data_IF_805578559756
#
_entry.id   IF_805578559756
#
_cell.length_a   1.000
_cell.length_b   1.000
_cell.length_c   1.000
_cell.angle_alpha   90.00
_cell.angle_beta   90.00
_cell.angle_gamma   90.00
#
_symmetry.space_group_name_H-M   'P 1'
#
loop_
_entity.id
_entity.type
_entity.pdbx_description
1 polymer ?
#
# COMPACT_ATOMS: atom_id res chain seq x y z
N UNK A 1 -52.61 -5.84 69.32
CA UNK A 1 -52.49 -4.96 69.34
C UNK A 1 -51.40 -4.65 69.18
N UNK A 2 -50.55 -4.30 68.00
CA UNK A 2 -50.28 -3.36 66.95
C UNK A 2 -48.93 -2.94 67.23
N UNK A 3 -48.52 -2.37 66.13
CA UNK A 3 -47.31 -1.29 65.98
C UNK A 3 -45.76 -1.88 65.96
N UNK A 4 -44.81 -1.81 65.26
CA UNK A 4 -44.21 -1.35 63.90
C UNK A 4 -43.48 -0.26 63.93
N UNK A 5 -42.61 -0.42 63.10
CA UNK A 5 -41.45 0.66 62.67
C UNK A 5 -40.05 0.31 63.21
N UNK A 6 -39.09 0.00 62.28
CA UNK A 6 -38.29 0.45 61.38
C UNK A 6 -37.47 1.58 61.58
N UNK A 7 -35.75 1.48 61.76
CA UNK A 7 -35.14 2.80 61.52
C UNK A 7 -35.17 3.68 59.74
N UNK A 8 -35.17 5.15 60.04
CA UNK A 8 -35.14 5.72 58.96
C UNK A 8 -33.79 5.60 58.03
N UNK A 9 -33.94 5.14 56.78
CA UNK A 9 -33.11 4.90 55.83
C UNK A 9 -32.81 6.54 54.94
N UNK A 10 -31.89 7.21 54.83
CA UNK A 10 -31.91 8.61 54.79
C UNK A 10 -31.42 8.05 52.75
N UNK A 11 -31.80 9.51 51.91
CA UNK A 11 -31.64 9.10 50.85
C UNK A 11 -30.24 8.96 50.11
N UNK A 12 -29.76 7.89 49.59
CA UNK A 12 -28.96 7.68 48.52
C UNK A 12 -29.46 8.80 47.61
N UNK A 13 -28.50 9.64 47.36
CA UNK A 13 -28.19 10.27 46.15
C UNK A 13 -27.59 9.37 44.94
N UNK A 14 -29.09 9.05 44.21
CA UNK A 14 -28.21 8.21 42.68
C UNK A 14 -28.17 9.05 41.82
N UNK A 15 -27.02 8.75 41.56
CA UNK A 15 -26.37 9.74 40.22
C UNK A 15 -27.35 9.85 38.97
N UNK A 16 -27.50 10.96 38.86
CA UNK A 16 -28.48 10.89 37.94
C UNK A 16 -28.56 10.83 36.64
N UNK A 17 -29.52 9.84 35.89
CA UNK A 17 -29.61 9.06 35.07
C UNK A 17 -29.11 9.97 33.58
N UNK A 18 -28.89 11.03 33.42
CA UNK A 18 -28.44 11.66 32.77
C UNK A 18 -27.25 12.06 32.78
N UNK A 19 -26.32 12.19 33.66
CA UNK A 19 -24.54 11.86 33.49
C UNK A 19 -24.53 10.37 32.82
N UNK A 20 -25.32 9.43 33.45
CA UNK A 20 -24.63 8.14 32.84
C UNK A 20 -25.05 8.19 31.00
N UNK A 21 -26.16 8.78 30.70
CA UNK A 21 -26.49 9.21 28.98
C UNK A 21 -25.40 10.00 28.50
N UNK A 22 -25.17 10.62 29.28
CA UNK A 22 -24.06 11.44 28.85
C UNK A 22 -22.76 11.42 28.38
N UNK A 23 -22.06 10.63 29.58
CA UNK A 23 -20.97 9.35 29.58
C UNK A 23 -21.00 8.12 27.96
N UNK A 24 -22.22 7.62 28.17
CA UNK A 24 -22.57 6.77 27.12
C UNK A 24 -22.40 7.79 25.88
N UNK A 25 -22.98 8.79 26.05
CA UNK A 25 -23.38 9.38 24.51
C UNK A 25 -21.89 9.96 23.72
N UNK A 26 -21.04 10.16 24.98
CA UNK A 26 -19.33 10.46 24.48
C UNK A 26 -18.35 8.89 24.10
N UNK A 27 -18.96 7.96 24.75
CA UNK A 27 -18.14 6.64 24.39
C UNK A 27 -18.82 6.50 23.14
N UNK A 28 -19.95 6.56 22.89
CA UNK A 28 -20.52 5.99 21.49
C UNK A 28 -20.34 6.97 20.10
N UNK A 29 -18.97 7.93 20.08
CA UNK A 29 -19.19 8.69 19.23
C UNK A 29 -18.05 8.15 18.50
N UNK A 30 -17.19 6.67 18.21
CA UNK A 30 -16.53 6.23 18.00
C UNK A 30 -16.93 4.77 16.69
N UNK A 31 -17.87 5.42 15.87
CA UNK A 31 -18.55 4.72 14.68
C UNK A 31 -17.70 5.97 13.16
N UNK A 32 -16.96 5.41 12.19
CA UNK A 32 -17.44 5.19 10.96
C UNK A 32 -17.68 7.18 10.20
N UNK A 33 -16.49 7.84 10.09
CA UNK A 33 -17.13 8.71 8.99
C UNK A 33 -15.74 9.24 8.36
N UNK A 34 -16.11 9.08 6.99
CA UNK A 34 -15.52 9.47 5.90
C UNK A 34 -13.82 10.28 5.46
N UNK A 35 -13.04 10.19 4.65
CA UNK A 35 -12.49 10.68 3.78
C UNK A 35 -12.14 12.12 4.26
N UNK A 36 -11.21 12.81 4.77
CA UNK A 36 -10.52 13.93 4.88
C UNK A 36 -11.25 14.50 6.32
N UNK A 37 -11.85 13.90 7.79
CA UNK A 37 -12.06 14.82 8.50
C UNK A 37 -11.49 15.36 9.10
N UNK A 38 -10.52 14.76 9.62
CA UNK A 38 -9.13 15.35 10.33
C UNK A 38 -8.63 16.43 9.55
N UNK A 39 -8.19 16.57 8.01
CA UNK A 39 -7.68 17.86 7.20
C UNK A 39 -9.09 19.02 7.60
N UNK A 40 -10.20 18.47 7.72
CA UNK A 40 -11.38 19.77 7.89
C UNK A 40 -11.09 20.43 9.12
N UNK A 41 -10.94 19.65 10.29
CA UNK A 41 -10.40 19.56 11.38
C UNK A 41 -9.34 21.19 11.38
N UNK A 42 -8.27 20.46 10.89
CA UNK A 42 -6.96 21.50 11.11
C UNK A 42 -6.92 23.29 10.19
N UNK A 43 -6.34 23.53 11.03
CA UNK A 43 -6.11 25.37 10.73
C UNK A 43 -5.86 25.54 8.98
N UNK A 44 -6.22 26.51 8.67
CA UNK A 44 -6.41 27.19 6.92
C UNK A 44 -4.96 26.42 6.44
N UNK A 45 -4.19 26.65 7.25
CA UNK A 45 -2.55 27.17 7.24
C UNK A 45 -1.90 25.20 6.81
N UNK A 46 -2.52 24.72 7.18
CA UNK A 46 -2.32 23.13 7.57
C UNK A 46 -2.71 21.91 6.07
N UNK A 47 -4.28 22.89 6.21
CA UNK A 47 -5.69 21.60 6.14
C UNK A 47 -5.06 21.37 4.38
N UNK A 48 -4.31 22.07 3.59
CA UNK A 48 -4.10 22.07 1.92
C UNK A 48 -2.73 20.75 1.87
N UNK A 49 -2.15 21.20 2.97
CA UNK A 49 -0.95 20.33 3.06
C UNK A 49 -1.50 18.77 3.38
N UNK A 50 -2.76 18.28 4.89
CA UNK A 50 -3.13 17.32 4.80
C UNK A 50 -4.00 16.89 3.47
N UNK A 51 -4.24 17.19 2.91
CA UNK A 51 -5.17 16.91 1.96
C UNK A 51 -4.24 16.30 0.85
N UNK A 52 -3.14 17.17 0.59
CA UNK A 52 -2.09 16.31 -0.49
C UNK A 52 -0.89 15.54 0.36
N UNK A 53 -0.97 14.58 1.29
CA UNK A 53 -0.78 13.52 1.72
C UNK A 53 -1.38 12.35 1.71
N UNK A 54 -1.19 11.17 1.03
CA UNK A 54 -1.94 10.62 0.45
C UNK A 54 -2.13 9.54 1.69
N UNK A 55 -3.13 9.10 2.02
CA UNK A 55 -3.65 8.16 3.47
C UNK A 55 -2.29 6.92 3.06
N UNK A 56 -2.17 6.05 1.63
CA UNK A 56 -1.44 4.87 1.65
C UNK A 56 0.44 5.54 2.06
N UNK A 57 0.59 6.96 1.72
CA UNK A 57 2.19 7.48 1.93
C UNK A 57 2.24 7.54 3.43
N UNK A 58 1.31 7.77 4.70
CA UNK A 58 1.61 7.72 6.19
C UNK A 58 1.94 6.29 6.49
N UNK A 59 1.66 5.16 6.16
CA UNK A 59 1.54 3.77 6.30
C UNK A 59 2.38 3.12 5.77
N UNK A 60 3.27 3.51 4.85
CA UNK A 60 4.33 3.25 4.06
C UNK A 60 5.88 3.35 4.64
N UNK A 61 7.42 3.24 3.94
CA UNK A 61 8.49 3.07 4.59
C UNK A 61 8.79 4.79 4.12
N UNK A 62 7.87 5.08 3.75
CA UNK A 62 8.17 7.23 3.02
C UNK A 62 7.31 7.95 4.24
N UNK A 63 6.44 7.49 5.49
CA UNK A 63 5.93 8.01 5.82
C UNK A 63 6.70 8.38 7.28
N UNK A 64 7.79 8.37 7.11
CA UNK A 64 8.76 9.33 8.00
C UNK A 64 9.33 10.84 7.47
N UNK A 65 9.18 10.26 5.79
CA UNK A 65 9.65 11.78 5.03
C UNK A 65 8.57 12.60 4.62
N UNK A 66 6.90 12.43 4.61
CA UNK A 66 5.84 13.06 4.81
C UNK A 66 5.30 13.09 5.80
N UNK A 67 5.58 12.97 7.54
CA UNK A 67 5.48 13.13 8.30
C UNK A 67 6.10 14.51 8.90
N UNK A 68 7.41 14.39 8.75
CA UNK A 68 8.37 15.52 8.73
C UNK A 68 8.03 16.58 7.61
N UNK A 69 7.28 16.41 6.73
CA UNK A 69 6.73 17.68 5.59
C UNK A 69 5.91 18.22 6.45
N UNK A 70 4.79 17.48 6.83
CA UNK A 70 3.73 17.99 7.60
C UNK A 70 3.96 18.39 8.87
N UNK A 71 5.11 18.30 9.44
CA UNK A 71 5.02 18.60 11.23
C UNK A 71 5.91 19.64 10.74
N UNK A 72 6.84 20.33 10.02
CA UNK A 72 7.04 21.84 9.58
C UNK A 72 6.12 22.45 9.28
N UNK A 73 5.03 22.57 9.22
CA UNK A 73 3.56 23.22 8.41
C UNK A 73 2.37 23.12 9.50
N UNK A 74 2.36 22.19 9.83
CA UNK A 74 1.34 21.97 11.07
C UNK A 74 1.80 22.01 12.53
N UNK A 75 0.71 23.02 13.35
CA UNK A 75 0.98 22.40 14.88
C UNK A 75 1.17 21.06 15.65
N UNK A 76 2.21 21.19 16.55
CA UNK A 76 2.40 19.67 16.94
C UNK A 76 1.02 19.17 17.60
N UNK A 77 -0.05 19.77 18.01
CA UNK A 77 -1.29 18.91 18.76
C UNK A 77 -1.72 18.43 17.64
N UNK A 78 -2.05 18.92 16.46
CA UNK A 78 -2.65 18.05 15.63
C UNK A 78 -1.85 16.63 15.06
N UNK A 79 -0.75 16.51 15.21
CA UNK A 79 -0.17 15.47 15.39
C UNK A 79 -0.53 14.88 16.39
N UNK A 80 -0.70 14.80 17.49
CA UNK A 80 -1.25 13.69 18.59
C UNK A 80 -2.44 13.52 18.24
N UNK A 81 -3.69 13.58 17.69
CA UNK A 81 -4.48 13.28 17.24
C UNK A 81 -4.56 12.33 15.91
N UNK A 82 -3.23 12.92 14.80
CA UNK A 82 -2.88 12.21 13.82
C UNK A 82 -2.18 10.93 14.65
N UNK A 83 -1.30 10.89 15.61
CA UNK A 83 -0.64 9.98 15.96
C UNK A 83 -1.69 8.56 16.74
N UNK A 84 -2.77 8.52 16.63
CA UNK A 84 -4.38 7.56 17.25
C UNK A 84 -4.39 7.08 15.90
N UNK A 85 -4.42 8.06 14.82
CA UNK A 85 -4.62 7.00 13.85
C UNK A 85 -3.23 6.55 13.00
N UNK A 86 -2.26 7.05 13.17
CA UNK A 86 -1.02 6.58 12.71
C UNK A 86 -1.11 5.20 13.77
N UNK A 87 -1.16 5.33 15.05
CA UNK A 87 -1.23 3.74 15.40
C UNK A 87 -2.23 3.10 15.23
N UNK A 88 -3.56 3.51 14.61
CA UNK A 88 -4.41 2.46 14.02
C UNK A 88 -4.00 2.37 12.81
N UNK A 89 -3.24 2.74 12.02
CA UNK A 89 -2.50 2.56 10.27
C UNK A 89 -1.37 1.55 11.05
N UNK A 90 -1.01 1.72 11.78
CA UNK A 90 0.17 0.94 12.67
C UNK A 90 0.12 -0.49 12.71
N UNK A 91 -0.89 -1.11 13.55
CA UNK A 91 -1.64 -2.35 13.58
C UNK A 91 -1.74 -3.38 12.33
N UNK A 92 -1.23 -2.37 10.89
CA UNK A 92 -0.98 -3.12 10.15
C UNK A 92 -0.01 -2.98 9.34
N UNK A 93 0.77 -1.88 9.70
CA UNK A 93 2.21 -1.81 9.08
C UNK A 93 2.96 -2.44 8.46
N UNK A 94 3.00 -3.82 9.26
CA UNK A 94 3.64 -5.12 9.05
C UNK A 94 2.93 -5.89 8.14
N UNK A 95 1.95 -5.83 7.46
CA UNK A 95 1.39 -6.59 6.86
C UNK A 95 1.91 -6.47 5.16
N UNK A 96 1.94 -7.25 4.33
CA UNK A 96 2.38 -6.99 3.19
C UNK A 96 1.43 -7.02 2.40
N UNK A 97 0.19 -7.03 2.41
CA UNK A 97 -1.15 -6.31 1.88
C UNK A 97 -1.36 -5.25 1.36
N UNK A 98 -0.80 -4.55 2.62
CA UNK A 98 -0.86 -2.82 2.78
C UNK A 98 -0.41 -2.16 1.32
N UNK A 99 0.72 -2.39 0.34
CA UNK A 99 0.84 -1.75 -0.65
C UNK A 99 0.17 -1.62 -1.80
N UNK A 100 -1.07 -3.06 -1.82
CA UNK A 100 -2.01 -3.44 -2.86
C UNK A 100 -3.44 -2.36 -2.44
N UNK A 101 -3.61 -1.76 -1.28
CA UNK A 101 -4.78 -0.96 -0.49
C UNK A 101 -5.45 0.36 -2.05
N UNK A 102 -3.93 0.44 -2.53
CA UNK A 102 -4.42 1.85 -3.91
C UNK A 102 -5.17 0.83 -5.40
N UNK A 103 -5.12 -0.51 -5.28
CA UNK A 103 -6.06 -0.71 -6.56
C UNK A 103 -7.29 -1.14 -5.50
N UNK A 104 -7.87 -1.57 -4.39
CA UNK A 104 -8.95 -1.27 -4.19
C UNK A 104 -9.94 -0.37 -4.79
N UNK A 105 -10.93 -0.79 -5.46
CA UNK A 105 -11.56 -0.42 -6.42
C UNK A 105 -13.00 0.46 -5.48
N UNK A 106 -13.35 -0.20 -4.23
CA UNK A 106 -14.50 0.00 -3.54
C UNK A 106 -13.88 1.32 -2.54
N UNK A 107 -14.29 2.36 -2.43
CA UNK A 107 -13.94 2.77 -1.40
C UNK A 107 -13.63 2.45 0.27
N UNK A 108 -15.03 1.89 0.17
CA UNK A 108 -15.17 1.42 1.76
C UNK A 108 -13.85 -0.20 1.72
N UNK A 109 -13.87 -0.90 0.90
CA UNK A 109 -12.92 -1.53 0.89
C UNK A 109 -11.46 -1.17 0.54
N UNK A 110 -11.02 -0.24 -0.22
CA UNK A 110 -9.47 0.75 -0.02
C UNK A 110 -9.59 1.39 2.05
N UNK A 111 -10.85 1.86 2.73
CA UNK A 111 -10.52 2.16 3.86
C UNK A 111 -10.00 0.93 5.06
N UNK A 112 -10.89 -0.18 4.75
CA UNK A 112 -10.79 -1.18 5.87
C UNK A 112 -9.56 -1.80 5.37
N UNK A 113 -8.65 -1.97 4.16
CA UNK A 113 -7.61 -2.44 3.88
C UNK A 113 -6.42 -1.70 4.69
N UNK A 114 -6.78 0.06 4.62
CA UNK A 114 -5.84 0.54 5.00
C UNK A 114 -5.65 0.31 6.77
N UNK A 115 -6.20 -0.35 7.43
CA UNK A 115 -6.23 -0.43 8.67
C UNK A 115 -6.35 -1.87 9.08
N UNK A 116 -6.27 -2.77 7.91
CA UNK A 116 -6.30 -4.39 7.92
C UNK A 116 -4.91 -4.67 8.01
N UNK A 117 -4.83 -5.71 9.38
CA UNK A 117 -3.31 -6.38 9.64
C UNK A 117 -2.64 -8.01 8.98
N UNK A 118 -4.04 -7.94 8.42
CA UNK A 118 -3.77 -9.46 7.16
C UNK A 118 -5.22 -9.62 6.20
N UNK A 119 -5.09 -10.64 5.34
CA UNK A 119 -5.83 -10.75 4.49
C UNK A 119 -7.69 -11.06 5.07
N UNK A 120 -7.78 -11.97 5.86
CA UNK A 120 -8.86 -12.29 6.76
C UNK A 120 -9.95 -11.47 7.52
N UNK A 121 -8.82 -10.01 7.78
CA UNK A 121 -9.57 -8.54 8.02
C UNK A 121 -10.42 -7.88 7.30
N UNK A 122 -10.33 -8.19 6.15
CA UNK A 122 -10.88 -7.56 4.84
C UNK A 122 -11.92 -7.75 4.50
N UNK A 123 -12.67 -8.68 5.69
CA UNK A 123 -14.25 -9.32 5.76
C UNK A 123 -15.23 -9.21 4.30
N UNK A 124 -16.26 -8.80 4.78
CA UNK A 124 -17.30 -8.37 3.45
C UNK A 124 -17.19 -7.16 2.84
N UNK A 125 -16.68 -6.23 3.57
CA UNK A 125 -16.14 -4.92 2.66
C UNK A 125 -15.08 -4.87 1.45
N UNK A 126 -14.22 -6.02 1.22
CA UNK A 126 -13.53 -6.45 -0.20
C UNK A 126 -14.35 -7.77 -0.88
N UNK A 127 -14.97 -7.92 -1.48
CA UNK A 127 -15.29 -9.07 -2.61
C UNK A 127 -14.92 -9.01 -3.23
N UNK A 128 -14.02 -10.44 -3.55
CA UNK A 128 -13.09 -11.01 -4.19
C UNK A 128 -13.37 -10.80 -5.92
N UNK A 129 -14.93 -11.50 -6.17
CA UNK A 129 -15.14 -11.11 -7.28
C UNK A 129 -15.48 -9.84 -8.22
N UNK A 130 -14.89 -8.64 -7.41
CA UNK A 130 -15.26 -7.63 -7.71
C UNK A 130 -13.84 -6.81 -7.81
N UNK A 131 -12.80 -7.34 -6.79
CA UNK A 131 -12.10 -6.59 -6.69
C UNK A 131 -10.46 -7.85 -7.16
N UNK A 132 -10.35 -7.93 -8.17
CA UNK A 132 -9.80 -9.22 -8.68
C UNK A 132 -8.39 -8.55 -8.71
N UNK A 133 -7.69 -7.22 -9.37
CA UNK A 133 -6.47 -6.83 -8.85
C UNK A 133 -6.15 -6.83 -7.75
N UNK A 134 -7.07 -6.29 -6.79
CA UNK A 134 -6.24 -5.82 -5.48
C UNK A 134 -6.09 -7.35 -4.74
N UNK A 135 -7.01 -8.35 -4.84
CA UNK A 135 -6.85 -9.80 -4.22
C UNK A 135 -5.79 -10.44 -4.88
N UNK A 136 -5.59 -10.02 -5.79
CA UNK A 136 -4.36 -10.76 -6.84
C UNK A 136 -3.14 -10.23 -6.16
N UNK A 137 -2.77 -8.49 -6.42
CA UNK A 137 -2.10 -8.29 -5.74
C UNK A 137 -1.20 -8.61 -4.31
N UNK A 138 -2.32 -9.11 -3.06
CA UNK A 138 -2.41 -9.39 -1.66
C UNK A 138 -1.85 -10.56 -1.94
N UNK A 139 -2.63 -11.83 -2.53
CA UNK A 139 -2.14 -12.90 -3.06
C UNK A 139 -0.52 -12.94 -3.53
N UNK A 140 -0.03 -12.56 -4.40
CA UNK A 140 0.98 -12.04 -4.32
C UNK A 140 2.35 -11.83 -3.45
N UNK A 141 1.84 -10.55 -2.80
CA UNK A 141 2.52 -10.01 -1.95
C UNK A 141 2.61 -11.13 -0.62
N UNK A 142 1.78 -11.66 -0.54
CA UNK A 142 1.63 -12.81 1.08
C UNK A 142 2.74 -14.14 0.40
N UNK A 143 2.13 -15.12 -0.89
CA UNK A 143 2.85 -15.95 -0.92
C UNK A 143 4.89 -14.91 -1.55
N UNK A 144 4.94 -14.17 -2.01
CA UNK A 144 6.01 -13.29 -2.09
C UNK A 144 6.91 -13.32 -0.63
N UNK A 145 6.07 -13.25 0.28
CA UNK A 145 6.82 -12.63 1.87
C UNK A 145 7.08 -13.73 2.20
N UNK A 146 6.40 -14.94 2.46
CA UNK A 146 6.78 -16.54 2.03
C UNK A 146 8.02 -17.40 1.87
N UNK A 147 8.76 -16.53 0.52
CA UNK A 147 9.89 -16.80 -0.31
C UNK A 147 10.75 -15.44 0.42
N UNK A 148 10.63 -14.30 1.02
CA UNK A 148 11.79 -13.24 1.69
C UNK A 148 12.20 -13.70 2.96
N UNK A 149 11.05 -14.58 3.69
CA UNK A 149 11.14 -15.08 5.16
C UNK A 149 12.18 -15.96 5.16
N UNK A 150 12.78 -16.92 3.69
CA UNK A 150 13.27 -17.81 4.10
C UNK A 150 15.05 -17.36 4.10
N UNK A 151 15.46 -16.47 4.04
CA UNK A 151 16.76 -15.45 4.63
C UNK A 151 17.12 -15.07 5.43
N UNK A 152 17.89 -14.69 6.32
CA UNK A 152 18.51 -14.36 7.43
C UNK A 152 19.03 -12.97 6.68
N UNK A 153 19.72 -12.88 5.43
CA UNK A 153 20.58 -11.71 4.81
C UNK A 153 19.50 -10.91 4.47
N UNK A 154 19.63 -9.60 5.46
CA UNK A 154 19.18 -8.54 5.14
C UNK A 154 18.79 -7.81 3.80
N UNK A 155 20.05 -7.80 3.00
CA UNK A 155 20.57 -7.21 1.86
C UNK A 155 19.69 -8.38 0.44
N UNK A 156 19.60 -9.94 0.94
CA UNK A 156 18.85 -10.18 -0.08
C UNK A 156 17.37 -9.91 0.45
N UNK A 157 17.02 -10.03 1.51
CA UNK A 157 15.24 -9.92 1.99
C UNK A 157 14.65 -8.58 1.29
N UNK A 158 15.86 -7.77 1.53
CA UNK A 158 15.11 -6.38 0.91
C UNK A 158 15.27 -6.03 -0.86
N UNK A 159 16.26 -7.02 -1.23
CA UNK A 159 15.78 -7.06 -2.49
C UNK A 159 14.75 -7.60 -3.12
N UNK A 160 14.09 -8.96 -2.36
CA UNK A 160 13.25 -9.97 -2.53
C UNK A 160 11.95 -8.90 -2.03
N UNK A 161 11.59 -8.71 -1.30
CA UNK A 161 10.47 -7.94 -0.90
C UNK A 161 10.08 -6.32 -1.99
N UNK A 162 11.38 -6.15 -2.85
CA UNK A 162 10.95 -4.44 -3.40
C UNK A 162 10.48 -5.25 -4.73
N UNK A 163 10.70 -6.74 -5.24
CA UNK A 163 10.14 -7.62 -6.28
C UNK A 163 8.34 -7.54 -5.97
N UNK A 164 8.54 -7.87 -4.80
CA UNK A 164 6.86 -8.18 -4.49
C UNK A 164 6.16 -7.41 -4.08
N UNK A 165 6.79 -5.32 -3.79
CA UNK A 165 6.10 -4.82 -3.70
C UNK A 165 5.92 -4.16 -5.38
N UNK A 166 6.46 -4.21 -5.95
CA UNK A 166 6.54 -3.52 -7.25
C UNK A 166 5.12 -4.03 -8.25
N UNK A 167 4.14 -3.29 -8.93
CA UNK A 167 3.39 -4.41 -9.40
C UNK A 167 3.76 -5.39 -10.54
N UNK A 168 4.53 -5.05 -11.21
CA UNK A 168 5.78 -6.04 -12.20
C UNK A 168 6.81 -5.26 -12.06
N UNK A 169 7.11 -6.67 -11.47
CA UNK A 169 9.04 -6.79 -11.35
C UNK A 169 9.95 -6.48 -12.93
N UNK A 170 10.19 -5.19 -12.69
CA UNK A 170 11.39 -4.72 -13.54
C UNK A 170 12.85 -5.88 -13.63
N UNK A 171 13.17 -5.84 -14.99
CA UNK A 171 14.29 -7.14 -15.32
C UNK A 171 15.63 -6.34 -14.54
N UNK A 172 15.46 -4.96 -14.24
CA UNK A 172 16.83 -4.30 -12.95
C UNK A 172 16.74 -5.15 -11.27
N UNK A 173 15.22 -5.21 -11.14
CA UNK A 173 14.57 -5.24 -9.58
C UNK A 173 15.26 -7.13 -9.47
N UNK A 174 14.93 -7.92 -10.94
CA UNK A 174 14.86 -8.96 -10.66
C UNK A 174 16.64 -9.39 -10.54
N UNK A 175 17.38 -8.86 -11.81
CA UNK A 175 18.89 -9.12 -11.44
C UNK A 175 19.27 -8.56 -10.16
N UNK A 176 19.02 -7.28 -9.73
CA UNK A 176 19.62 -7.00 -8.47
C UNK A 176 19.19 -7.83 -7.01
N UNK A 177 17.99 -8.73 -7.21
CA UNK A 177 17.50 -9.81 -6.17
C UNK A 177 18.43 -11.00 -6.41
N UNK A 178 18.72 -11.31 -8.25
CA UNK A 178 19.56 -12.40 -8.47
C UNK A 178 20.94 -12.24 -7.92
N UNK A 179 21.63 -11.19 -7.88
CA UNK A 179 22.72 -10.64 -7.10
C UNK A 179 23.24 -10.27 -5.60
N UNK A 180 22.53 -10.20 -4.85
CA UNK A 180 21.88 -9.93 -3.96
C UNK A 180 21.14 -11.27 -2.79
N UNK A 181 20.80 -12.40 -3.40
CA UNK A 181 20.39 -13.59 -3.15
C UNK A 181 21.42 -14.79 -3.49
N UNK A 182 22.46 -14.04 -4.16
CA UNK A 182 23.64 -14.87 -4.94
C UNK A 182 23.41 -16.57 -4.00
N UNK A 183 24.02 -16.36 -2.47
CA UNK A 183 24.10 -17.41 -1.29
C UNK A 183 23.05 -18.18 -1.24
N UNK A 184 21.37 -17.50 -1.75
CA UNK A 184 19.99 -18.66 -1.42
C UNK A 184 19.19 -18.16 -2.49
N UNK A 185 19.82 -19.74 -3.20
CA UNK A 185 19.58 -19.68 -4.57
C UNK A 185 17.68 -20.16 -4.29
N UNK A 186 17.26 -20.47 -3.34
CA UNK A 186 16.15 -21.20 -2.83
C UNK A 186 15.13 -19.90 -3.04
N UNK A 187 15.67 -18.70 -2.43
CA UNK A 187 14.88 -17.59 -2.47
C UNK A 187 14.46 -17.30 -3.81
N UNK A 188 15.45 -17.15 -4.58
CA UNK A 188 15.69 -16.69 -5.96
C UNK A 188 14.32 -17.54 -7.53
N UNK A 189 14.91 -18.90 -6.90
CA UNK A 189 14.02 -19.44 -6.90
C UNK A 189 12.76 -19.83 -7.02
N UNK A 190 12.15 -19.43 -5.77
CA UNK A 190 10.95 -19.14 -5.43
C UNK A 190 10.55 -17.50 -6.11
N UNK A 191 11.20 -16.72 -5.84
CA UNK A 191 10.72 -15.45 -6.24
C UNK A 191 10.31 -15.52 -8.08
N UNK A 192 11.42 -16.17 -8.25
CA UNK A 192 11.16 -15.98 -10.19
C UNK A 192 10.11 -17.21 -10.66
N UNK A 193 9.50 -18.38 -9.59
CA UNK A 193 8.08 -18.92 -9.79
C UNK A 193 6.93 -17.87 -9.88
N UNK A 194 6.88 -16.93 -8.94
CA UNK A 194 5.95 -16.39 -8.79
C UNK A 194 5.54 -14.92 -9.71
N UNK A 195 7.02 -14.33 -10.01
CA UNK A 195 7.40 -13.78 -11.12
C UNK A 195 7.11 -13.88 -12.31
N UNK A 196 7.01 -15.62 -12.75
CA UNK A 196 6.82 -15.10 -14.26
C UNK A 196 6.41 -14.10 -14.89
N UNK A 197 6.93 -13.61 -15.86
CA UNK A 197 6.01 -12.90 -17.10
C UNK A 197 5.74 -13.54 -17.88
N UNK A 198 4.79 -13.37 -18.88
CA UNK A 198 4.23 -14.01 -20.40
C UNK A 198 4.89 -13.02 -21.19
N UNK A 199 5.49 -14.13 -22.44
CA UNK A 199 6.24 -12.97 -23.06
C UNK A 199 5.63 -12.31 -24.11
N UNK A 200 5.81 -11.24 -24.84
CA UNK A 200 5.34 -10.50 -25.70
C UNK A 200 4.30 -10.64 -26.92
N UNK A 201 3.47 -10.58 -27.00
CA UNK A 201 3.32 -11.70 -28.24
C UNK A 201 3.19 -10.60 -29.36
N UNK A 202 4.25 -11.38 -30.48
CA UNK A 202 4.94 -11.05 -31.76
C UNK A 202 5.49 -9.74 -31.83
N UNK A 203 6.20 -9.45 -30.40
CA UNK A 203 6.90 -8.01 -30.67
C UNK A 203 7.56 -7.47 -32.21
N UNK A 204 8.38 -8.55 -32.67
CA UNK A 204 8.29 -8.46 -34.12
C UNK A 204 7.61 -7.73 -35.04
N UNK A 205 6.35 -7.73 -34.57
CA UNK A 205 5.84 -7.14 -36.26
C UNK A 205 6.32 -5.48 -35.75
N UNK A 206 6.15 -4.71 -34.95
CA UNK A 206 7.08 -3.47 -34.76
C UNK A 206 8.32 -3.40 -35.15
N UNK A 207 9.16 -4.25 -35.86
CA UNK A 207 10.63 -4.27 -36.21
C UNK A 207 10.46 -2.39 -37.44
N UNK A 208 9.39 -2.27 -37.80
CA UNK A 208 9.74 -1.19 -38.75
C UNK A 208 9.82 0.19 -37.64
N UNK A 209 9.13 0.41 -36.55
CA UNK A 209 9.04 1.55 -35.66
C UNK A 209 11.07 1.66 -35.68
N UNK A 210 11.69 0.57 -35.90
CA UNK A 210 12.77 0.67 -35.35
C UNK A 210 13.41 1.77 -36.48
N UNK A 211 13.25 1.48 -37.80
CA UNK A 211 13.78 2.96 -38.62
C UNK A 211 13.85 4.16 -38.19
N UNK A 212 12.99 4.47 -37.81
CA UNK A 212 12.42 6.11 -37.38
C UNK A 212 13.24 6.50 -36.44
N UNK A 213 14.58 5.46 -35.62
CA UNK A 213 15.33 6.58 -35.03
C UNK A 213 16.68 6.95 -35.88
N UNK A 214 16.85 8.31 -36.10
CA UNK A 214 17.75 8.71 -36.66
C UNK A 214 19.22 8.01 -35.80
N UNK A 215 19.21 7.34 -34.53
CA UNK A 215 20.46 7.07 -33.75
C UNK A 215 20.78 5.71 -34.49
N UNK A 216 21.81 5.21 -35.11
CA UNK A 216 21.96 4.03 -35.64
C UNK A 216 22.16 2.62 -34.54
N UNK A 217 22.82 2.91 -33.22
CA UNK A 217 22.73 2.06 -32.11
C UNK A 217 21.39 1.88 -31.35
N UNK A 218 20.70 3.36 -31.59
CA UNK A 218 18.96 2.78 -30.68
C UNK A 218 18.17 1.44 -31.99
N UNK A 219 18.61 1.98 -33.23
CA UNK A 219 17.95 1.15 -34.11
C UNK A 219 18.28 -0.31 -34.16
N UNK A 220 19.79 -1.07 -34.00
CA UNK A 220 20.21 -1.88 -33.35
C UNK A 220 20.02 -2.42 -32.73
N UNK A 221 19.94 -2.21 -31.23
CA UNK A 221 19.29 -2.17 -30.35
C UNK A 221 17.78 -2.68 -30.16
N UNK A 222 16.59 -1.89 -30.98
CA UNK A 222 15.37 -1.77 -31.17
C UNK A 222 14.95 -3.10 -31.77
N UNK A 223 15.54 -3.15 -32.82
CA UNK A 223 15.79 -5.14 -33.68
C UNK A 223 16.54 -5.80 -32.71
N UNK A 224 17.04 -6.30 -31.80
CA UNK A 224 17.55 -6.91 -31.02
C UNK A 224 16.81 -7.38 -29.67
N UNK A 225 15.89 -6.14 -29.50
CA UNK A 225 15.18 -6.49 -28.12
C UNK A 225 13.76 -7.02 -28.68
N UNK A 226 12.88 -6.12 -29.96
CA UNK A 226 11.81 -6.45 -30.22
C UNK A 226 12.09 -7.90 -30.70
N UNK A 227 12.87 -8.80 -31.06
CA UNK A 227 12.94 -10.01 -31.53
C UNK A 227 13.26 -11.11 -30.57
N UNK A 228 13.65 -10.38 -29.33
CA UNK A 228 13.90 -11.33 -28.28
C UNK A 228 11.56 -11.87 -27.65
N UNK A 229 12.54 -13.08 -27.27
CA UNK A 229 11.13 -13.77 -26.14
C UNK A 229 11.10 -12.87 -24.94
N UNK A 230 11.26 -11.68 -24.71
CA UNK A 230 11.16 -11.11 -23.37
C UNK A 230 9.45 -10.80 -23.19
N UNK A 231 9.48 -10.46 -22.08
CA UNK A 231 8.11 -10.11 -21.64
C UNK A 231 7.88 -8.32 -22.05
N UNK A 232 6.85 -7.72 -22.39
CA UNK A 232 6.41 -6.56 -22.74
C UNK A 232 6.90 -5.65 -21.86
N UNK A 233 6.88 -5.53 -21.10
CA UNK A 233 8.05 -4.91 -19.83
C UNK A 233 9.54 -4.58 -19.61
N UNK A 234 9.98 -5.80 -20.18
CA UNK A 234 11.48 -6.23 -20.21
C UNK A 234 11.85 -5.15 -21.41
N UNK A 235 10.74 -5.45 -22.79
CA UNK A 235 10.94 -4.97 -24.28
C UNK A 235 10.88 -2.82 -23.86
N UNK A 236 10.11 -2.83 -22.89
CA UNK A 236 10.33 -0.96 -22.40
C UNK A 236 11.12 -0.60 -22.00
N UNK A 237 11.51 -1.56 -20.92
CA UNK A 237 13.36 -0.92 -19.90
C UNK A 237 14.19 -1.26 -21.23
N UNK A 238 14.22 -2.06 -22.18
CA UNK A 238 15.84 -2.01 -22.50
C UNK A 238 15.77 -1.14 -23.46
N UNK A 239 14.58 -1.00 -24.41
CA UNK A 239 14.44 0.04 -25.38
C UNK A 239 14.69 1.44 -24.25
N UNK A 240 14.11 1.75 -23.51
CA UNK A 240 14.44 3.11 -22.66
C UNK A 240 15.85 3.30 -22.37
N UNK A 241 16.43 2.10 -21.86
CA UNK A 241 17.94 1.90 -21.55
C UNK A 241 18.88 2.00 -22.94
N UNK A 242 18.49 1.92 -24.40
CA UNK A 242 19.16 1.99 -24.93
C UNK A 242 18.96 3.20 -26.52
N UNK A 243 18.05 3.71 -26.09
CA UNK A 243 17.34 4.59 -26.90
C UNK A 243 16.74 5.90 -26.34
N UNK A 244 16.78 6.02 -24.63
CA UNK A 244 16.25 7.14 -23.98
C UNK A 244 15.05 7.07 -23.79
N UNK A 245 14.49 8.37 -22.89
CA UNK A 245 12.85 7.98 -22.18
C UNK A 245 11.91 8.09 -23.63
N UNK A 246 11.12 6.87 -23.39
CA UNK A 246 10.00 6.31 -24.34
C UNK A 246 8.99 6.90 -24.13
N UNK A 247 8.76 8.58 -25.10
CA UNK A 247 7.31 9.02 -24.89
C UNK A 247 6.09 8.07 -25.10
N UNK A 248 5.35 7.74 -24.13
CA UNK A 248 4.19 6.85 -24.30
C UNK A 248 2.82 7.90 -24.15
N UNK A 249 3.06 8.86 -24.71
CA UNK A 249 1.67 10.13 -24.60
C UNK A 249 1.41 10.22 -25.64
N UNK A 250 1.59 9.42 -26.98
CA UNK A 250 1.17 9.26 -28.46
C UNK A 250 0.41 8.44 -28.32
N UNK A 251 -0.89 9.06 -27.99
CA UNK A 251 -2.05 7.94 -27.94
C UNK A 251 -2.13 7.91 -29.63
N UNK A 252 -2.35 6.31 -30.23
CA UNK A 252 -3.29 6.64 -31.68
C UNK A 252 -4.34 6.77 -31.69
#
# INVERSE_FOLDING_TARGET
MTQGRHPTRGPREAPSLTLVLLLVAVTAATTTQGDGWCCSLAPPACRAACYRVPLWGLGGRDADHHLTHLTSICPPTLVISGASFAAEVTEGAGWWGRPCCKLALAPGCQAVCLSAGNAPQLGSACRASHEIEFFRCIQRTEEGAGCCARTQSYRCRASCEAVFTARTPSRRLRHQLAKDCRAHAHVTRCAHALTKTTPAHRPERNLHCCTASEAASCRAACRRVLTSAAPQQDILEQLEAACGPLDLTVSI
#
